data_IF_067610583935
#
_entry.id   IF_067610583935
#
_cell.length_a   1.000
_cell.length_b   1.000
_cell.length_c   1.000
_cell.angle_alpha   90.00
_cell.angle_beta   90.00
_cell.angle_gamma   90.00
#
_symmetry.space_group_name_H-M   'P 1'
#
loop_
_entity.id
_entity.type
_entity.pdbx_description
1 polymer ?
#
# COMPACT_ATOMS: atom_id res chain seq x y z
N UNK A 1 -76.12 -19.02 -13.95
CA UNK A 1 -74.81 -19.93 -12.91
C UNK A 1 -73.71 -20.07 -13.03
N UNK A 2 -72.89 -19.06 -11.81
CA UNK A 2 -71.63 -18.60 -11.81
C UNK A 2 -71.14 -19.45 -10.57
N UNK A 3 -69.84 -20.54 -11.08
CA UNK A 3 -69.38 -21.13 -10.12
C UNK A 3 -68.63 -20.53 -9.04
N UNK A 4 -68.80 -20.35 -7.77
CA UNK A 4 -67.72 -20.03 -6.78
C UNK A 4 -66.71 -21.03 -6.36
N UNK A 5 -65.46 -20.07 -6.67
CA UNK A 5 -64.39 -21.06 -6.19
C UNK A 5 -63.79 -20.23 -4.79
N UNK A 6 -63.73 -21.18 -3.67
CA UNK A 6 -62.70 -20.47 -2.96
C UNK A 6 -61.08 -20.67 -2.87
N UNK A 7 -60.82 -19.09 -2.64
CA UNK A 7 -59.45 -19.10 -2.83
C UNK A 7 -58.41 -18.98 -1.53
N UNK A 8 -57.97 -20.83 -1.56
CA UNK A 8 -56.93 -21.01 -0.05
C UNK A 8 -55.52 -19.96 -0.05
N UNK A 9 -55.62 -19.19 1.23
CA UNK A 9 -54.99 -18.14 1.60
C UNK A 9 -53.43 -19.54 1.71
N UNK A 10 -52.46 -19.18 0.89
CA UNK A 10 -50.76 -19.88 1.14
C UNK A 10 -50.01 -18.66 1.52
N UNK A 11 -49.83 -18.37 3.20
CA UNK A 11 -48.52 -17.61 3.53
C UNK A 11 -47.66 -18.01 3.20
N UNK A 12 -46.90 -17.21 2.08
CA UNK A 12 -45.42 -17.45 1.55
C UNK A 12 -44.59 -16.73 3.07
N UNK A 13 -43.70 -17.12 4.31
CA UNK A 13 -43.02 -16.65 5.24
C UNK A 13 -41.34 -16.55 4.74
N UNK A 14 -41.51 -14.89 4.38
CA UNK A 14 -40.36 -14.80 3.95
C UNK A 14 -38.97 -14.74 5.18
N UNK A 15 -38.45 -15.67 5.29
CA UNK A 15 -37.28 -15.95 6.43
C UNK A 15 -36.21 -15.94 5.47
N UNK A 16 -35.31 -14.89 5.55
CA UNK A 16 -33.48 -14.65 5.41
C UNK A 16 -33.28 -13.67 4.70
N UNK A 17 -33.96 -12.51 5.58
CA UNK A 17 -32.40 -11.16 5.55
C UNK A 17 -31.57 -11.87 6.30
N UNK A 18 -30.64 -12.69 6.38
CA UNK A 18 -29.56 -12.10 6.98
C UNK A 18 -27.99 -11.54 6.12
N UNK A 19 -27.90 -10.60 6.46
CA UNK A 19 -26.89 -9.99 5.64
C UNK A 19 -25.51 -10.55 6.10
N UNK A 20 -24.57 -10.25 5.68
CA UNK A 20 -23.30 -10.81 6.32
C UNK A 20 -22.71 -9.96 7.49
N UNK A 21 -23.23 -10.44 8.94
CA UNK A 21 -22.62 -10.48 10.28
C UNK A 21 -21.27 -9.88 10.04
N UNK A 22 -20.83 -8.83 9.83
CA UNK A 22 -19.55 -7.55 10.07
C UNK A 22 -18.86 -8.33 11.77
N UNK A 23 -18.33 -9.22 10.97
CA UNK A 23 -17.27 -10.18 11.91
C UNK A 23 -16.12 -8.84 11.79
N UNK A 24 -16.33 -8.06 13.07
CA UNK A 24 -15.21 -7.34 13.39
C UNK A 24 -13.89 -8.19 13.48
N UNK A 25 -13.23 -7.83 12.58
CA UNK A 25 -11.20 -8.56 12.45
C UNK A 25 -10.40 -8.28 14.33
N UNK A 26 -10.30 -8.99 14.79
CA UNK A 26 -9.39 -8.93 16.18
C UNK A 26 -8.07 -8.63 15.79
N UNK A 27 -7.70 -7.25 16.37
CA UNK A 27 -6.14 -7.69 16.65
C UNK A 27 -5.59 -6.08 17.09
N UNK A 28 -6.44 -5.04 16.97
CA UNK A 28 -5.77 -3.65 17.91
C UNK A 28 -7.32 -3.10 18.53
N UNK A 29 -6.88 -3.06 19.43
CA UNK A 29 -7.81 -1.99 20.53
C UNK A 29 -7.84 -0.52 20.69
N UNK A 30 -7.97 -0.25 18.89
CA UNK A 30 -7.55 0.94 18.53
C UNK A 30 -9.39 1.49 18.70
N UNK A 31 -9.81 2.44 19.73
CA UNK A 31 -11.20 3.12 19.44
C UNK A 31 -11.39 3.56 18.20
N UNK A 32 -12.32 3.14 17.18
CA UNK A 32 -12.17 3.99 16.09
C UNK A 32 -12.86 4.93 16.53
N UNK A 33 -12.37 6.28 15.95
CA UNK A 33 -13.70 7.85 16.18
C UNK A 33 -15.01 7.19 15.79
N UNK A 34 -15.37 6.97 17.09
CA UNK A 34 -17.26 6.93 16.55
C UNK A 34 -17.05 8.46 16.75
N UNK A 35 -17.58 8.94 14.88
CA UNK A 35 -18.56 10.04 15.29
C UNK A 35 -20.00 10.02 15.22
N UNK A 36 -19.86 10.35 16.87
CA UNK A 36 -21.20 10.34 16.73
C UNK A 36 -22.29 11.01 16.14
N UNK A 37 -24.30 10.97 16.44
CA UNK A 37 -25.10 11.53 15.84
C UNK A 37 -24.78 12.47 14.64
N UNK A 38 -24.26 13.37 15.28
CA UNK A 38 -23.47 14.67 14.72
C UNK A 38 -22.33 14.51 13.78
N UNK A 39 -22.10 13.53 13.62
CA UNK A 39 -20.48 13.84 12.82
C UNK A 39 -19.27 13.93 13.00
N UNK A 40 -19.44 14.22 14.42
CA UNK A 40 -18.11 14.68 15.17
C UNK A 40 -18.22 13.95 16.37
N UNK A 41 -16.37 13.61 16.62
CA UNK A 41 -16.06 12.86 17.96
C UNK A 41 -15.90 14.32 18.90
N UNK A 42 -16.50 14.54 19.74
CA UNK A 42 -16.96 15.65 20.74
C UNK A 42 -15.59 15.22 21.80
N UNK A 43 -14.39 16.52 21.91
CA UNK A 43 -13.67 16.23 23.25
C UNK A 43 -14.49 15.67 24.66
N UNK A 44 -13.69 14.57 24.76
CA UNK A 44 -14.36 14.14 26.47
C UNK A 44 -14.26 15.79 27.01
N UNK A 45 -14.63 16.03 27.94
CA UNK A 45 -14.88 17.41 28.75
C UNK A 45 -13.71 17.92 29.62
N UNK A 46 -12.55 17.52 28.97
CA UNK A 46 -11.03 17.48 29.27
C UNK A 46 -10.43 18.36 28.78
N UNK A 47 -10.56 18.99 28.02
CA UNK A 47 -10.26 20.18 26.63
C UNK A 47 -9.67 21.13 28.17
N UNK A 48 -8.50 21.42 28.38
CA UNK A 48 -7.68 22.63 29.47
C UNK A 48 -7.35 23.58 28.17
N UNK A 49 -7.73 23.24 26.78
CA UNK A 49 -7.38 24.15 26.03
C UNK A 49 -8.61 24.82 25.90
N UNK A 50 -8.43 26.04 25.76
CA UNK A 50 -8.66 27.41 24.80
C UNK A 50 -9.28 26.83 22.96
N UNK A 51 -10.40 26.88 22.63
CA UNK A 51 -10.40 26.76 21.03
C UNK A 51 -9.49 27.78 20.20
N UNK A 52 -9.84 28.77 21.45
CA UNK A 52 -9.49 30.20 20.29
C UNK A 52 -7.90 30.15 20.64
N UNK A 53 -7.21 29.42 21.24
CA UNK A 53 -5.76 29.57 21.14
C UNK A 53 -4.82 28.59 20.44
N UNK A 54 -5.70 27.17 20.58
CA UNK A 54 -5.68 26.05 19.86
C UNK A 54 -6.35 25.44 19.20
N UNK A 55 -7.33 25.30 18.36
CA UNK A 55 -8.51 24.49 17.82
C UNK A 55 -7.96 23.17 17.82
N UNK A 56 -6.41 22.83 17.35
CA UNK A 56 -6.25 21.82 16.54
C UNK A 56 -5.87 20.74 17.93
N UNK A 57 -5.20 21.57 19.38
CA UNK A 57 -5.22 20.80 20.56
C UNK A 57 -6.19 20.24 21.10
N UNK A 58 -7.65 21.54 21.29
CA UNK A 58 -9.03 21.60 21.86
C UNK A 58 -9.41 20.35 21.15
N UNK A 59 -9.07 20.38 19.99
CA UNK A 59 -10.00 18.93 19.10
C UNK A 59 -9.64 17.44 19.29
N UNK A 60 -8.65 17.54 19.25
CA UNK A 60 -7.57 16.18 18.51
C UNK A 60 -6.54 16.02 20.37
N UNK A 61 -6.28 16.55 21.25
CA UNK A 61 -5.05 16.24 22.20
C UNK A 61 -5.43 15.01 22.76
N UNK A 62 -6.40 14.83 23.55
CA UNK A 62 -7.12 13.71 24.18
C UNK A 62 -6.78 12.49 22.84
N UNK A 63 -7.32 12.28 21.74
CA UNK A 63 -7.00 11.57 20.78
C UNK A 63 -5.48 11.36 20.64
N UNK A 64 -4.70 12.58 20.02
CA UNK A 64 -3.02 12.05 20.31
C UNK A 64 -2.48 11.45 21.52
N UNK A 65 -2.77 11.53 22.92
CA UNK A 65 -2.25 10.80 24.03
C UNK A 65 -3.42 9.36 24.01
N UNK A 66 -4.56 8.78 23.91
CA UNK A 66 -4.91 7.71 24.05
C UNK A 66 -4.36 7.24 22.26
N UNK A 67 -3.82 7.83 21.14
CA UNK A 67 -3.22 6.71 20.28
C UNK A 67 -1.68 7.59 20.04
N UNK A 68 -0.95 6.67 20.81
CA UNK A 68 0.28 6.96 20.10
C UNK A 68 0.70 6.03 18.63
N UNK A 69 1.73 7.08 18.29
CA UNK A 69 2.22 6.07 16.37
C UNK A 69 3.15 4.31 17.09
N UNK A 70 2.25 3.90 16.47
CA UNK A 70 2.93 2.35 16.36
C UNK A 70 4.49 1.93 16.34
N UNK A 71 5.05 1.47 17.07
CA UNK A 71 6.34 1.16 16.29
C UNK A 71 6.38 1.04 14.87
N UNK A 72 5.25 0.29 14.33
CA UNK A 72 5.77 -0.33 12.94
C UNK A 72 5.31 0.97 12.06
N UNK A 73 4.68 2.15 12.41
CA UNK A 73 4.17 2.74 11.73
C UNK A 73 4.94 4.57 11.54
N UNK A 74 5.37 5.24 10.71
CA UNK A 74 5.89 6.68 10.54
C UNK A 74 4.81 7.87 10.83
N UNK A 75 3.21 7.59 10.96
CA UNK A 75 2.22 7.84 11.48
C UNK A 75 0.76 7.32 11.68
N UNK A 76 0.43 8.28 12.84
CA UNK A 76 -0.65 7.26 12.76
C UNK A 76 -2.07 8.15 13.15
N UNK A 77 -3.21 8.57 12.73
CA UNK A 77 -4.67 9.18 12.42
C UNK A 77 -5.15 8.35 11.96
N UNK A 78 -6.40 9.42 11.67
CA UNK A 78 -7.80 8.86 11.35
C UNK A 78 -7.60 8.08 9.52
N UNK A 79 -6.96 8.67 8.87
CA UNK A 79 -7.04 7.84 7.50
C UNK A 79 -5.79 6.45 7.90
N UNK A 80 -5.05 6.15 9.02
CA UNK A 80 -4.55 4.93 9.17
C UNK A 80 -5.64 4.39 9.63
N UNK A 81 -6.66 4.51 10.02
CA UNK A 81 -7.90 3.66 10.82
C UNK A 81 -8.65 3.30 9.82
N UNK A 82 -9.06 4.08 8.90
CA UNK A 82 -9.90 4.02 7.59
C UNK A 82 -8.99 3.10 7.11
N UNK A 83 -8.00 3.14 6.35
CA UNK A 83 -6.84 1.99 6.06
C UNK A 83 -7.12 0.70 6.42
N UNK A 84 -6.80 0.48 7.82
CA UNK A 84 -6.37 -0.55 8.60
C UNK A 84 -7.78 -1.66 8.20
N UNK A 85 -8.81 -0.63 8.70
CA UNK A 85 -10.14 -1.43 8.57
C UNK A 85 -10.56 -1.79 7.12
N UNK A 86 -10.29 -1.25 5.82
CA UNK A 86 -10.38 -1.20 4.71
C UNK A 86 -9.41 -2.57 4.67
N UNK A 87 -8.47 -2.96 4.58
CA UNK A 87 -7.85 -3.50 4.44
C UNK A 87 -7.81 -5.16 4.98
N UNK A 88 -8.41 -5.34 6.38
CA UNK A 88 -8.98 -5.78 7.28
C UNK A 88 -10.23 -6.61 5.99
N UNK A 89 -11.09 -5.51 5.94
CA UNK A 89 -11.66 -6.47 4.81
C UNK A 89 -11.76 -6.76 3.76
N UNK A 90 -10.91 -6.01 2.65
CA UNK A 90 -10.07 -6.83 1.63
C UNK A 90 -9.57 -8.20 2.04
N UNK A 91 -8.85 -8.46 2.85
CA UNK A 91 -8.51 -9.68 3.72
C UNK A 91 -9.11 -10.52 3.93
N UNK A 92 -10.52 -10.24 4.71
CA UNK A 92 -11.57 -11.44 4.82
C UNK A 92 -12.32 -11.86 3.09
N UNK A 93 -11.88 -10.49 2.49
CA UNK A 93 -12.85 -11.18 1.50
C UNK A 93 -12.05 -12.27 0.31
N UNK A 94 -10.42 -11.90 0.62
CA UNK A 94 -9.22 -12.74 -0.03
C UNK A 94 -9.94 -14.36 0.39
N UNK A 95 -9.60 -14.55 1.81
CA UNK A 95 -9.88 -15.46 3.10
C UNK A 95 -11.04 -16.08 2.65
N UNK A 96 -12.30 -15.80 1.97
CA UNK A 96 -13.37 -16.33 1.41
C UNK A 96 -12.98 -17.23 0.28
N UNK A 97 -11.74 -16.88 -0.26
CA UNK A 97 -11.23 -17.63 -1.27
C UNK A 97 -10.42 -18.89 -0.97
N UNK A 98 -10.55 -19.07 0.14
CA UNK A 98 -9.38 -19.96 0.78
C UNK A 98 -10.08 -21.33 0.85
N UNK A 99 -9.36 -22.38 0.01
CA UNK A 99 -9.76 -23.34 -0.10
C UNK A 99 -11.35 -23.62 -1.37
N UNK A 100 -11.47 -22.80 -2.11
CA UNK A 100 -11.98 -22.39 -2.93
C UNK A 100 -10.81 -22.78 -4.34
N UNK A 101 -11.66 -23.37 -5.33
CA UNK A 101 -10.95 -23.80 -6.70
C UNK A 101 -12.10 -22.37 -7.76
N UNK A 102 -11.25 -21.63 -7.84
CA UNK A 102 -11.92 -20.28 -8.88
C UNK A 102 -11.50 -20.80 -10.22
N UNK A 103 -12.13 -20.50 -11.25
CA UNK A 103 -12.41 -21.21 -12.53
C UNK A 103 -11.00 -20.48 -13.09
N UNK A 104 -10.46 -20.43 -13.97
CA UNK A 104 -9.13 -20.09 -14.57
C UNK A 104 -9.39 -19.17 -15.35
N UNK A 105 -8.41 -18.09 -15.07
CA UNK A 105 -8.58 -16.92 -16.38
C UNK A 105 -9.40 -15.93 -15.16
N UNK A 106 -10.18 -16.14 -14.29
CA UNK A 106 -11.22 -15.48 -13.81
C UNK A 106 -10.69 -14.10 -12.62
N UNK A 107 -10.87 -13.45 -12.23
CA UNK A 107 -10.12 -12.21 -11.28
C UNK A 107 -9.81 -12.60 -9.84
N UNK A 108 -11.06 -13.72 -9.43
CA UNK A 108 -11.26 -14.65 -8.17
C UNK A 108 -9.94 -15.70 -8.44
N UNK A 109 -9.83 -16.34 -9.43
CA UNK A 109 -8.58 -16.89 -9.32
C UNK A 109 -6.98 -16.42 -9.40
N UNK A 110 -6.85 -14.86 -10.20
CA UNK A 110 -6.16 -14.52 -9.93
C UNK A 110 -5.26 -13.63 -8.55
N UNK A 111 -6.53 -13.40 -8.14
CA UNK A 111 -6.59 -12.77 -6.23
C UNK A 111 -5.86 -13.47 -5.99
N UNK A 112 -6.83 -15.13 -5.47
CA UNK A 112 -6.26 -16.07 -4.75
C UNK A 112 -4.98 -16.67 -5.39
N UNK A 113 -4.38 -16.92 -6.49
CA UNK A 113 -2.50 -17.31 -6.95
C UNK A 113 -1.99 -16.29 -6.44
N UNK A 114 -2.20 -14.82 -6.66
CA UNK A 114 -1.04 -14.09 -6.02
C UNK A 114 -0.99 -14.25 -4.31
N UNK A 115 -2.06 -13.90 -3.52
CA UNK A 115 -2.01 -14.48 -1.97
C UNK A 115 -1.01 -15.07 -1.73
N UNK A 116 -1.25 -16.33 -2.45
CA UNK A 116 -0.73 -17.44 -1.97
C UNK A 116 0.66 -17.79 -2.54
N UNK A 117 1.15 -17.18 -3.14
CA UNK A 117 2.13 -17.02 -4.20
C UNK A 117 3.14 -16.04 -2.72
N UNK A 118 2.30 -14.88 -2.53
CA UNK A 118 2.90 -14.02 -1.84
C UNK A 118 3.00 -14.64 -0.29
N UNK A 119 1.83 -15.22 0.22
CA UNK A 119 2.31 -15.88 1.49
C UNK A 119 3.06 -16.75 1.16
N UNK A 120 4.11 -17.67 0.58
CA UNK A 120 4.93 -19.12 0.51
C UNK A 120 6.26 -17.97 1.30
N UNK A 121 6.29 -18.33 1.98
CA UNK A 121 7.77 -17.60 2.83
C UNK A 121 8.69 -18.28 2.46
N UNK A 122 8.31 -20.15 2.40
CA UNK A 122 9.28 -21.12 2.40
C UNK A 122 9.87 -21.34 0.83
N UNK A 123 9.16 -21.01 -0.09
CA UNK A 123 9.00 -20.99 -1.18
C UNK A 123 10.41 -20.08 -1.85
N UNK A 124 9.66 -18.55 -1.12
CA UNK A 124 10.38 -17.88 -1.88
C UNK A 124 11.94 -17.69 -0.90
N UNK A 125 12.31 -18.01 0.20
CA UNK A 125 13.87 -18.28 0.80
C UNK A 125 14.13 -19.42 -0.40
N UNK A 126 13.35 -20.28 -0.56
CA UNK A 126 13.90 -21.53 -1.37
C UNK A 126 14.64 -21.35 -3.08
N UNK A 127 13.93 -20.50 -3.23
CA UNK A 127 14.43 -19.32 -4.42
C UNK A 127 15.10 -18.78 -4.53
N UNK A 128 15.55 -18.17 -3.55
CA UNK A 128 16.67 -16.95 -3.12
C UNK A 128 16.32 -16.08 -4.20
N UNK A 129 17.73 -15.70 -4.62
CA UNK A 129 17.93 -14.89 -5.72
C UNK A 129 17.68 -15.43 -7.17
N UNK A 130 17.26 -16.12 -7.22
CA UNK A 130 17.13 -17.35 -8.68
C UNK A 130 15.82 -16.11 -9.47
N UNK A 131 15.07 -15.83 -9.06
CA UNK A 131 14.20 -14.68 -9.98
C UNK A 131 14.80 -13.26 -10.60
N UNK A 132 15.08 -13.10 -9.92
CA UNK A 132 16.09 -11.60 -10.41
C UNK A 132 17.60 -12.05 -10.82
N UNK A 133 17.81 -12.58 -10.86
CA UNK A 133 19.21 -13.16 -11.39
C UNK A 133 19.60 -12.96 -13.22
N UNK A 134 18.23 -12.98 -13.42
CA UNK A 134 18.39 -12.76 -15.41
C UNK A 134 18.32 -10.69 -15.57
N UNK A 135 18.04 -10.42 -14.16
CA UNK A 135 18.03 -8.80 -14.52
C UNK A 135 19.46 -8.42 -13.91
N UNK A 136 19.74 -9.23 -13.27
CA UNK A 136 21.21 -8.64 -12.50
C UNK A 136 22.02 -9.21 -13.56
N UNK A 137 22.33 -10.24 -14.59
CA UNK A 137 23.18 -10.66 -15.38
C UNK A 137 22.92 -9.77 -16.69
N UNK A 138 21.83 -9.40 -16.79
CA UNK A 138 21.66 -8.53 -17.77
C UNK A 138 22.28 -6.96 -17.99
N UNK A 139 22.07 -6.58 -16.25
CA UNK A 139 22.77 -5.18 -15.84
C UNK A 139 24.26 -5.41 -15.90
N UNK A 140 25.26 -6.07 -15.68
CA UNK A 140 26.15 -6.59 -15.44
C UNK A 140 26.91 -6.34 -17.05
N UNK A 141 26.10 -7.13 -17.83
CA UNK A 141 26.65 -6.96 -19.20
C UNK A 141 26.54 -5.92 -20.17
N UNK A 142 26.13 -4.26 -19.82
CA UNK A 142 25.91 -3.52 -20.18
C UNK A 142 27.52 -2.91 -20.27
N UNK A 143 28.07 -3.10 -21.14
CA UNK A 143 29.38 -1.95 -21.46
C UNK A 143 29.63 -1.15 -22.58
N UNK A 144 28.09 -0.61 -22.76
CA UNK A 144 28.49 0.53 -24.25
C UNK A 144 26.88 1.69 -23.52
N UNK A 145 27.27 3.05 -23.92
CA UNK A 145 25.81 3.56 -23.47
C UNK A 145 24.58 3.04 -24.07
N UNK A 146 24.72 2.65 -25.49
CA UNK A 146 23.98 2.07 -26.17
C UNK A 146 22.89 0.72 -25.56
N UNK A 147 23.75 0.07 -24.78
CA UNK A 147 23.07 -0.96 -23.23
C UNK A 147 22.88 -0.40 -22.80
N UNK A 148 23.13 0.85 -21.35
CA UNK A 148 22.59 1.82 -21.01
C UNK A 148 21.82 2.56 -20.99
N UNK A 149 20.86 3.15 -22.47
CA UNK A 149 20.22 3.40 -23.09
C UNK A 149 18.84 2.12 -23.37
N UNK A 150 19.43 1.22 -23.97
CA UNK A 150 18.24 0.21 -24.10
C UNK A 150 18.08 -0.32 -22.61
N UNK A 151 18.51 -0.55 -21.39
CA UNK A 151 18.19 -0.60 -19.89
C UNK A 151 17.26 0.04 -19.33
N UNK A 152 17.68 1.59 -19.55
CA UNK A 152 16.78 2.44 -18.90
C UNK A 152 15.25 2.31 -19.63
N UNK A 153 15.01 2.09 -20.70
CA UNK A 153 14.18 2.30 -22.01
C UNK A 153 13.22 0.62 -21.31
N UNK A 154 13.85 -0.16 -20.62
CA UNK A 154 13.13 -1.41 -20.18
C UNK A 154 12.81 -1.51 -18.86
N UNK A 155 13.38 -0.35 -17.77
CA UNK A 155 12.97 -0.27 -16.86
C UNK A 155 11.54 -0.53 -16.11
N UNK A 156 10.54 -0.08 -16.71
CA UNK A 156 9.25 -0.31 -16.46
C UNK A 156 8.37 -1.14 -16.51
N UNK A 157 9.22 -2.20 -17.40
CA UNK A 157 8.68 -3.53 -17.79
C UNK A 157 9.36 -4.71 -16.96
N UNK A 158 10.21 -4.13 -15.99
CA UNK A 158 11.23 -5.49 -15.79
C UNK A 158 11.60 -5.04 -14.01
N UNK A 159 10.74 -3.47 -13.75
CA UNK A 159 11.22 -2.97 -12.08
C UNK A 159 12.23 -2.34 -11.60
N UNK A 160 12.91 -2.13 -13.30
CA UNK A 160 14.45 -1.64 -13.06
C UNK A 160 14.31 -0.17 -11.97
N UNK A 161 15.05 0.89 -12.57
CA UNK A 161 15.04 2.35 -12.17
C UNK A 161 15.91 3.11 -13.53
N UNK A 162 15.25 3.78 -13.64
CA UNK A 162 15.95 5.17 -14.87
C UNK A 162 15.81 6.08 -14.40
N UNK A 163 17.32 7.15 -14.70
CA UNK A 163 16.95 8.83 -14.11
C UNK A 163 15.93 9.58 -14.95
N UNK A 164 14.54 8.88 -15.29
CA UNK A 164 13.37 9.66 -15.90
C UNK A 164 12.45 8.69 -15.75
N UNK A 165 11.34 8.80 -15.62
CA UNK A 165 9.97 8.22 -16.38
C UNK A 165 9.01 8.57 -17.45
N UNK A 166 8.33 7.59 -17.55
CA UNK A 166 7.68 8.19 -18.78
C UNK A 166 6.02 7.83 -18.76
N UNK A 167 5.05 8.61 -18.34
CA UNK A 167 3.80 8.12 -18.71
C UNK A 167 2.88 8.52 -19.63
N UNK A 168 2.03 7.87 -20.46
CA UNK A 168 1.16 8.23 -21.21
C UNK A 168 -0.46 8.70 -20.62
N UNK A 169 -0.81 9.97 -20.75
CA UNK A 169 -1.73 10.26 -19.58
C UNK A 169 -2.49 11.67 -20.74
N UNK A 170 -3.86 12.33 -20.05
CA UNK A 170 -4.59 13.28 -20.93
C UNK A 170 -3.51 14.09 -21.51
N UNK A 171 -4.00 14.82 -22.59
CA UNK A 171 -3.14 16.16 -23.00
C UNK A 171 -4.13 17.05 -22.04
N UNK A 172 -3.36 18.31 -21.23
CA UNK A 172 -3.89 19.26 -20.52
C UNK A 172 -4.44 20.35 -21.42
N UNK A 173 -3.89 20.19 -23.08
CA UNK A 173 -4.59 21.46 -23.98
C UNK A 173 -5.42 20.96 -24.31
N UNK A 174 -5.53 19.36 -24.57
CA UNK A 174 -6.58 18.76 -25.61
C UNK A 174 -7.27 17.42 -24.94
N UNK A 175 -8.32 17.62 -24.35
CA UNK A 175 -8.46 16.46 -23.16
C UNK A 175 -9.16 15.36 -23.65
N UNK A 176 -9.51 15.41 -25.19
CA UNK A 176 -9.43 14.22 -26.68
C UNK A 176 -8.46 13.54 -26.67
N UNK A 177 -7.33 13.98 -26.31
CA UNK A 177 -5.97 13.11 -26.92
C UNK A 177 -4.99 12.70 -25.64
N UNK A 178 -3.96 11.80 -25.74
CA UNK A 178 -3.20 11.45 -25.04
C UNK A 178 -1.78 12.44 -25.37
N UNK A 179 -0.82 12.42 -24.15
CA UNK A 179 0.80 12.59 -24.38
C UNK A 179 1.72 12.13 -23.77
N UNK A 180 2.70 11.86 -24.67
CA UNK A 180 4.01 11.12 -23.75
C UNK A 180 4.17 12.10 -22.50
N UNK A 181 4.32 11.88 -21.04
CA UNK A 181 5.54 12.78 -20.33
C UNK A 181 6.35 12.25 -19.99
N UNK A 182 7.48 12.91 -20.04
CA UNK A 182 8.72 12.65 -19.05
C UNK A 182 9.14 13.25 -18.27
N UNK A 183 9.76 12.78 -17.24
CA UNK A 183 10.34 13.37 -16.11
C UNK A 183 11.43 12.92 -15.33
N UNK A 184 12.25 14.03 -14.90
CA UNK A 184 13.05 13.48 -13.50
C UNK A 184 12.79 12.02 -12.96
N UNK A 185 13.53 10.80 -12.71
CA UNK A 185 13.13 9.86 -11.89
C UNK A 185 14.54 9.63 -11.30
N UNK A 186 14.71 8.58 -10.90
CA UNK A 186 15.96 7.41 -10.08
C UNK A 186 16.59 7.95 -9.15
N UNK A 187 16.14 9.15 -8.01
CA UNK A 187 16.51 9.09 -7.26
C UNK A 187 16.23 8.09 -5.98
N UNK A 188 17.00 7.48 -5.29
CA UNK A 188 16.53 6.78 -4.08
C UNK A 188 16.32 7.03 -2.65
N UNK A 189 16.23 8.25 -2.44
CA UNK A 189 15.84 9.31 -1.62
C UNK A 189 14.80 10.00 -1.45
N UNK A 190 14.20 10.77 -0.55
CA UNK A 190 12.83 10.89 -1.06
C UNK A 190 12.06 12.20 -2.37
N UNK A 191 13.45 13.18 -1.94
CA UNK A 191 13.99 14.14 -2.47
C UNK A 191 14.98 15.08 -3.05
N UNK A 192 15.69 15.67 -3.84
CA UNK A 192 17.09 16.26 -4.07
C UNK A 192 17.63 16.84 -2.40
N UNK A 193 16.57 17.40 -1.67
CA UNK A 193 17.47 18.13 -0.19
C UNK A 193 18.15 17.19 0.17
N UNK A 194 17.56 15.69 0.33
CA UNK A 194 18.58 14.89 1.32
C UNK A 194 19.74 14.64 0.17
N UNK A 195 20.11 15.48 -0.98
CA UNK A 195 21.36 15.05 -1.29
C UNK A 195 22.07 16.30 -1.15
N UNK A 196 21.40 17.41 -0.82
CA UNK A 196 22.15 19.17 -1.18
C UNK A 196 22.22 19.54 0.45
N UNK A 197 21.58 19.29 1.36
CA UNK A 197 21.43 19.70 2.93
C UNK A 197 22.66 19.01 3.24
N UNK A 198 23.23 19.93 3.89
CA UNK A 198 24.30 19.57 4.60
C UNK A 198 24.33 19.65 6.41
N UNK A 199 22.80 19.76 6.58
CA UNK A 199 22.83 19.27 8.16
C UNK A 199 22.88 18.07 8.68
N UNK A 200 23.44 18.40 9.68
CA UNK A 200 23.84 16.88 10.44
C UNK A 200 23.01 15.53 10.28
N UNK A 201 21.31 15.83 10.24
CA UNK A 201 20.52 15.21 9.62
C UNK A 201 20.78 14.52 8.63
N UNK A 202 20.95 15.24 7.50
CA UNK A 202 21.08 14.74 5.75
C UNK A 202 22.01 14.01 6.20
N UNK A 203 23.16 14.49 6.71
CA UNK A 203 24.60 13.68 6.46
C UNK A 203 24.18 12.13 7.39
N UNK A 204 24.03 12.28 8.31
CA UNK A 204 23.66 10.95 8.56
C UNK A 204 22.80 9.91 7.92
N UNK A 205 21.36 10.73 7.38
CA UNK A 205 21.00 9.60 6.20
C UNK A 205 21.28 9.43 5.19
N UNK A 206 22.00 10.21 4.32
CA UNK A 206 23.49 9.66 2.86
C UNK A 206 24.30 8.94 3.64
N UNK A 207 25.02 8.81 4.67
CA UNK A 207 25.59 7.81 5.34
C UNK A 207 25.03 6.79 5.97
N UNK A 208 23.80 5.82 6.43
CA UNK A 208 22.49 5.25 6.45
C UNK A 208 22.53 4.03 5.05
N UNK A 209 22.14 5.31 4.45
CA UNK A 209 21.54 5.27 2.79
C UNK A 209 22.89 4.27 2.15
N UNK A 210 24.24 4.69 2.16
CA UNK A 210 25.57 4.63 1.61
C UNK A 210 25.22 3.03 2.07
N UNK A 211 25.56 2.63 3.52
CA UNK A 211 25.59 1.53 4.56
C UNK A 211 24.61 0.41 3.67
N UNK A 212 23.48 1.24 3.40
CA UNK A 212 22.15 0.07 2.95
C UNK A 212 22.38 -0.17 1.57
N UNK A 213 22.79 0.82 0.67
CA UNK A 213 23.41 0.10 -0.32
C UNK A 213 24.75 -1.01 -0.22
N UNK A 214 25.62 -0.62 -0.17
CA UNK A 214 26.70 -1.78 0.27
C UNK A 214 25.90 -2.90 0.70
N UNK A 215 25.00 -3.24 1.50
CA UNK A 215 24.62 -4.28 2.27
C UNK A 215 23.11 -5.02 1.42
N UNK A 216 22.89 -4.44 0.47
CA UNK A 216 22.35 -4.91 -0.65
C UNK A 216 23.05 -5.65 -1.29
N UNK A 217 23.89 -4.66 -2.44
CA UNK A 217 25.09 -5.70 -2.76
C UNK A 217 25.54 -7.22 -2.43
N UNK A 218 25.89 -6.52 -1.57
CA UNK A 218 26.56 -7.59 -0.40
C UNK A 218 25.41 -9.15 -0.75
N UNK A 219 24.26 -8.48 -0.27
CA UNK A 219 23.39 -10.08 -0.40
C UNK A 219 22.97 -10.28 -2.19
N UNK A 220 23.11 -9.27 -2.74
CA UNK A 220 22.97 -9.89 -4.57
C UNK A 220 24.86 -10.34 -4.91
N UNK A 221 25.73 -10.67 -4.11
CA UNK A 221 26.77 -11.51 -4.17
C UNK A 221 27.56 -10.57 -4.94
N UNK A 222 27.27 -9.18 -5.13
CA UNK A 222 28.92 -8.14 -5.55
C UNK A 222 29.24 -8.15 -4.51
N UNK A 223 30.50 -7.76 -4.39
CA UNK A 223 31.42 -7.18 -3.17
C UNK A 223 31.39 -5.96 -3.63
N UNK A 224 30.32 -5.23 -2.70
CA UNK A 224 30.90 -3.96 -2.79
C UNK A 224 32.17 -3.32 -1.83
N UNK A 225 33.26 -3.00 -2.71
CA UNK A 225 34.21 -2.12 -2.30
C UNK A 225 34.14 -1.46 -0.84
N UNK A 226 34.41 -2.26 0.00
CA UNK A 226 34.40 -1.24 1.33
C UNK A 226 34.92 0.25 1.10
N UNK A 227 35.27 0.89 0.58
CA UNK A 227 36.15 1.96 0.11
C UNK A 227 34.99 3.43 -0.44
N UNK A 228 34.25 3.12 -0.14
CA UNK A 228 33.24 4.60 0.18
C UNK A 228 32.15 4.65 0.85
N UNK A 229 33.42 5.09 2.14
CA UNK A 229 32.63 5.08 3.22
C UNK A 229 33.16 7.03 3.99
#
# INVERSE_FOLDING_TARGET
>A
MKRTFLAGLLVLSCAACGGPASTEPEGLNVKPAAFGNWGVDLPSAQAALNPGDDFHGYVNAAWFAANPVPPERSSWGSFSLIAEQSERRVRAIIKDLEGLEPVQGTPAQKVSDYMKSWMDVALLDQKGLGAVQPDLDRIAEIDSQAGLIREFGLAPLVGGNAPFFAYVGIDPINPDAHNLSLGLSGLGLPDRDYYFDDSARFAQIRGDYLQYIARMLNHAGYQAGAEVA
#
